data_IF_178831442572
#
_entry.id   IF_178831442572
#
_cell.length_a   1.000
_cell.length_b   1.000
_cell.length_c   1.000
_cell.angle_alpha   90.00
_cell.angle_beta   90.00
_cell.angle_gamma   90.00
#
_symmetry.space_group_name_H-M   'P 1'
#
loop_
_entity.id
_entity.type
_entity.pdbx_description
1 polymer ?
#
# COMPACT_ATOMS: atom_id res chain seq x y z
N UNK A 1 42.34 87.41 5.56
CA UNK A 1 42.41 86.30 5.15
C UNK A 1 42.32 85.18 5.63
N UNK A 2 40.82 84.78 5.15
CA UNK A 2 39.82 83.48 5.73
C UNK A 2 39.98 82.57 5.15
N UNK A 3 40.73 81.14 5.05
CA UNK A 3 40.80 80.09 4.29
C UNK A 3 39.52 79.32 4.69
N UNK A 4 38.82 79.11 3.96
CA UNK A 4 37.40 78.35 4.46
C UNK A 4 38.23 76.97 3.49
N UNK A 5 38.71 75.63 4.38
CA UNK A 5 38.64 74.49 3.47
C UNK A 5 37.19 73.75 3.09
N UNK A 6 36.31 73.56 2.37
CA UNK A 6 35.29 72.82 2.48
C UNK A 6 35.51 71.48 2.01
N UNK A 7 35.17 70.10 2.89
CA UNK A 7 35.14 69.11 2.64
C UNK A 7 34.45 68.60 1.77
N UNK A 8 34.48 68.39 0.45
CA UNK A 8 33.60 67.73 -0.55
C UNK A 8 33.22 65.98 -0.10
N UNK A 9 32.23 65.97 0.68
CA UNK A 9 31.57 64.83 0.83
C UNK A 9 31.16 64.14 0.12
N UNK A 10 32.35 62.75 -0.42
CA UNK A 10 31.60 62.05 -1.30
C UNK A 10 30.45 61.52 -1.63
N UNK A 11 29.45 61.83 -2.34
CA UNK A 11 27.97 61.44 -2.21
C UNK A 11 27.95 59.71 -2.69
N UNK A 12 29.22 59.13 -3.51
CA UNK A 12 29.00 57.98 -4.01
C UNK A 12 28.94 56.61 -2.81
N UNK A 13 29.53 56.89 -1.47
CA UNK A 13 29.79 56.05 -0.65
C UNK A 13 28.33 55.91 0.23
N UNK A 14 27.37 56.05 0.03
CA UNK A 14 25.95 55.59 0.94
C UNK A 14 24.94 55.38 -0.64
N UNK A 15 25.73 55.38 -1.63
CA UNK A 15 24.44 54.74 -2.74
C UNK A 15 25.07 52.84 -2.48
N UNK A 16 26.01 52.53 -2.51
CA UNK A 16 26.27 51.43 -2.70
C UNK A 16 25.75 50.32 -1.60
N UNK A 17 25.51 51.07 -0.09
CA UNK A 17 25.14 49.82 0.57
C UNK A 17 23.77 49.74 0.80
N UNK A 18 22.84 50.58 0.10
CA UNK A 18 21.20 50.09 -0.12
C UNK A 18 20.66 48.90 -0.58
N UNK A 19 21.77 48.76 -1.83
CA UNK A 19 22.05 47.32 -2.70
C UNK A 19 22.75 46.31 -2.28
N UNK A 20 23.65 46.15 -0.97
CA UNK A 20 23.90 45.56 -0.98
C UNK A 20 23.39 44.55 -0.06
N UNK A 21 22.54 45.01 0.88
CA UNK A 21 21.66 44.04 2.21
C UNK A 21 20.87 43.04 1.04
N UNK A 22 19.94 43.78 0.02
CA UNK A 22 18.97 43.06 -1.02
C UNK A 22 20.25 41.95 -1.81
N UNK A 23 21.02 41.94 -2.24
CA UNK A 23 21.40 41.06 -2.88
C UNK A 23 22.74 40.25 -1.69
N UNK A 24 22.52 40.30 -1.07
CA UNK A 24 23.01 39.14 0.00
C UNK A 24 22.28 38.86 0.60
N UNK A 25 20.74 38.94 0.98
CA UNK A 25 19.90 38.01 1.21
C UNK A 25 19.38 37.04 -0.08
N UNK A 26 19.56 37.41 -1.34
CA UNK A 26 19.38 36.90 -2.56
C UNK A 26 20.44 35.69 -2.55
N UNK A 27 21.29 35.95 -2.14
CA UNK A 27 22.66 35.35 -2.20
C UNK A 27 22.72 34.13 -1.08
N UNK A 28 22.31 34.17 -0.03
CA UNK A 28 22.08 33.34 1.17
C UNK A 28 20.88 32.69 0.91
N UNK A 29 19.66 33.74 0.53
CA UNK A 29 18.44 32.42 0.23
C UNK A 29 18.51 31.57 -1.06
N UNK A 30 19.78 32.08 -2.27
CA UNK A 30 19.78 31.28 -2.76
C UNK A 30 20.96 30.43 -2.73
N UNK A 31 21.59 30.34 -1.93
CA UNK A 31 22.57 29.27 -1.52
C UNK A 31 21.97 27.98 -0.30
N UNK A 32 21.20 28.72 0.28
CA UNK A 32 20.22 27.97 0.88
C UNK A 32 19.41 26.63 0.41
N UNK A 33 18.21 27.50 -0.65
CA UNK A 33 18.08 26.83 -1.80
C UNK A 33 18.41 25.51 -2.27
N UNK A 34 19.67 26.01 -2.87
CA UNK A 34 21.10 25.11 -3.45
C UNK A 34 21.28 24.06 -2.54
N UNK A 35 21.74 23.96 -1.53
CA UNK A 35 22.16 23.54 -0.64
C UNK A 35 20.85 22.41 0.02
N UNK A 36 19.72 22.72 0.15
CA UNK A 36 18.71 22.24 0.23
C UNK A 36 18.50 21.04 -0.93
N UNK A 37 18.59 21.50 -2.08
CA UNK A 37 17.96 20.22 -3.50
C UNK A 37 19.41 19.48 -3.31
N UNK A 38 20.60 19.51 -3.40
CA UNK A 38 21.56 19.39 -3.17
C UNK A 38 21.34 17.69 -2.21
N UNK A 39 20.73 18.31 -1.25
CA UNK A 39 21.03 17.54 0.12
C UNK A 39 19.43 16.56 -0.48
N UNK A 40 18.39 16.86 -0.92
CA UNK A 40 17.55 16.44 -1.39
C UNK A 40 17.61 15.62 -2.53
N UNK A 41 18.44 15.66 -3.67
CA UNK A 41 19.09 14.36 -5.01
C UNK A 41 20.08 13.31 -3.78
N UNK A 42 20.56 13.73 -3.33
CA UNK A 42 21.75 12.46 -2.26
C UNK A 42 20.69 11.84 -1.54
N UNK A 43 19.52 12.43 -0.69
CA UNK A 43 18.56 11.29 -0.11
C UNK A 43 17.59 10.32 -1.00
N UNK A 44 17.43 10.73 -2.63
CA UNK A 44 17.10 10.23 -3.47
C UNK A 44 17.75 9.27 -4.06
N UNK A 45 19.27 9.27 -4.56
CA UNK A 45 19.79 8.64 -5.02
C UNK A 45 20.27 7.31 -3.65
N UNK A 46 20.11 7.81 -2.77
CA UNK A 46 20.19 7.03 -1.45
C UNK A 46 19.16 6.06 -1.31
N UNK A 47 18.05 6.44 -1.66
CA UNK A 47 16.81 5.75 -1.52
C UNK A 47 16.54 4.50 -2.77
N UNK A 48 17.27 4.47 -3.52
CA UNK A 48 17.38 4.08 -4.91
C UNK A 48 18.41 3.37 -5.05
N UNK A 49 19.05 3.66 -4.56
CA UNK A 49 20.70 2.65 -4.56
C UNK A 49 20.59 2.02 -3.43
N UNK A 50 19.80 1.88 -2.09
CA UNK A 50 19.57 1.13 -0.81
C UNK A 50 18.68 -0.94 -1.73
N UNK A 51 19.55 -1.17 -1.10
CA UNK A 51 18.55 -2.49 -1.38
C UNK A 51 17.22 -2.33 -0.73
N UNK A 52 15.63 -2.72 -1.05
CA UNK A 52 14.74 -2.80 -0.61
C UNK A 52 14.44 -4.09 0.79
N UNK A 53 15.09 -4.69 1.17
CA UNK A 53 15.59 -5.37 2.34
C UNK A 53 15.72 -4.56 3.46
N UNK A 54 16.93 -3.87 2.88
CA UNK A 54 17.89 -2.72 3.95
C UNK A 54 17.27 -1.48 3.92
N UNK A 55 16.30 -0.88 3.53
CA UNK A 55 15.72 0.32 3.95
C UNK A 55 15.02 0.32 4.89
N UNK A 56 14.58 -0.55 5.58
CA UNK A 56 14.13 -0.72 6.92
C UNK A 56 14.86 -0.64 7.95
N UNK A 57 16.35 -0.81 7.98
CA UNK A 57 17.11 -1.06 8.98
C UNK A 57 17.72 0.85 8.87
N UNK A 58 17.29 1.47 8.63
CA UNK A 58 17.85 3.03 8.65
C UNK A 58 16.83 3.88 8.61
N UNK A 59 16.37 4.02 9.80
CA UNK A 59 14.97 5.18 10.11
C UNK A 59 15.37 6.28 9.70
N UNK A 60 16.39 6.80 9.22
CA UNK A 60 16.61 8.08 8.47
C UNK A 60 16.21 7.95 7.44
N UNK A 61 16.44 7.09 6.03
CA UNK A 61 15.63 6.58 5.15
C UNK A 61 14.44 6.27 4.89
N UNK A 62 13.73 6.09 5.46
CA UNK A 62 12.72 5.13 6.31
C UNK A 62 11.45 6.68 6.60
N UNK A 63 12.46 7.92 7.07
CA UNK A 63 11.86 8.58 7.74
C UNK A 63 11.67 9.87 5.97
N UNK A 64 12.54 9.97 5.83
CA UNK A 64 12.62 10.71 4.19
C UNK A 64 11.46 10.22 2.99
N UNK A 65 11.84 8.53 2.83
CA UNK A 65 10.74 7.79 1.88
C UNK A 65 9.11 8.09 2.86
N UNK A 66 9.03 8.33 3.43
CA UNK A 66 7.89 8.32 4.09
C UNK A 66 6.98 10.16 3.66
N UNK A 67 7.96 11.21 3.83
CA UNK A 67 7.60 12.26 3.54
C UNK A 67 7.14 12.40 1.87
N UNK A 68 7.86 11.62 1.25
CA UNK A 68 8.04 11.82 0.19
C UNK A 68 6.47 10.91 -0.84
N UNK A 69 6.27 9.52 0.17
CA UNK A 69 5.65 8.05 -0.30
C UNK A 69 4.00 9.02 0.42
N UNK A 70 4.25 9.91 1.53
CA UNK A 70 2.43 9.98 1.70
C UNK A 70 1.82 11.18 0.95
N UNK A 71 2.25 12.11 0.39
CA UNK A 71 1.58 13.12 -1.14
C UNK A 71 1.42 12.18 -1.85
N UNK A 72 1.91 11.08 -2.51
CA UNK A 72 2.00 10.29 -3.45
C UNK A 72 0.52 9.54 -3.00
N UNK A 73 0.60 9.18 -2.21
CA UNK A 73 -0.71 7.96 -1.61
C UNK A 73 -1.85 8.94 -1.65
N UNK A 74 -2.00 10.13 -1.01
CA UNK A 74 -3.07 10.79 -1.31
C UNK A 74 -3.90 11.40 -2.43
N UNK A 75 -2.43 11.39 -3.72
CA UNK A 75 -2.87 12.07 -4.43
C UNK A 75 -3.43 10.62 -5.51
N UNK A 76 -2.52 9.42 -5.86
CA UNK A 76 -2.69 8.13 -6.41
C UNK A 76 -3.01 7.28 -5.80
N UNK A 77 -3.41 6.33 -4.42
CA UNK A 77 -3.70 5.75 -4.00
C UNK A 77 -5.07 5.74 -3.28
N UNK A 78 -5.10 6.81 -2.79
CA UNK A 78 -6.39 7.20 -1.30
C UNK A 78 -7.77 7.29 -2.06
N UNK A 79 -8.07 7.10 -3.63
CA UNK A 79 -8.97 6.98 -4.30
C UNK A 79 -9.90 6.03 -3.56
N UNK A 80 -8.78 4.70 -4.24
CA UNK A 80 -9.23 3.33 -4.40
C UNK A 80 -8.95 2.51 -2.71
N UNK A 81 -8.19 3.34 -2.06
CA UNK A 81 -7.43 2.07 -0.92
C UNK A 81 -7.90 3.50 0.62
N UNK A 82 -8.81 4.49 0.24
CA UNK A 82 -9.20 5.09 1.20
C UNK A 82 -8.35 6.31 2.01
N UNK A 83 -8.38 7.16 2.20
CA UNK A 83 -7.70 8.66 2.60
C UNK A 83 -7.22 7.69 4.37
N UNK A 84 -7.52 6.89 4.94
CA UNK A 84 -6.95 6.49 6.37
C UNK A 84 -6.18 4.83 6.03
N UNK A 85 -6.52 4.66 4.58
CA UNK A 85 -5.72 3.12 4.26
C UNK A 85 -6.87 1.97 4.59
N UNK A 86 -7.76 2.02 5.13
CA UNK A 86 -8.79 0.89 5.42
C UNK A 86 -9.18 0.10 4.00
N UNK A 87 -8.98 0.50 2.93
CA UNK A 87 -9.09 -0.13 1.63
C UNK A 87 -11.19 0.34 1.52
N UNK A 88 -11.18 -0.54 0.44
CA UNK A 88 -13.20 -0.29 0.23
C UNK A 88 -13.68 -1.22 -0.36
N UNK A 89 -14.38 -1.92 0.21
CA UNK A 89 -14.88 -3.49 0.00
C UNK A 89 -15.68 -3.64 -0.95
N UNK A 90 -16.29 -2.09 -1.88
CA UNK A 90 -17.22 -2.15 -3.13
C UNK A 90 -16.18 -2.10 -3.80
N UNK A 91 -15.27 -1.98 -4.33
CA UNK A 91 -14.11 -2.21 -5.28
C UNK A 91 -13.33 -3.60 -4.91
N UNK A 92 -13.31 -3.95 -4.16
CA UNK A 92 -12.08 -4.78 -3.19
C UNK A 92 -10.65 -4.37 -2.91
N UNK A 93 -10.53 -2.66 -2.60
CA UNK A 93 -9.42 -2.52 -2.42
C UNK A 93 -9.03 -3.05 -1.20
N UNK A 94 -7.84 -3.15 -0.81
CA UNK A 94 -7.48 -4.03 0.61
C UNK A 94 -7.03 -2.91 1.52
N UNK A 95 -6.93 -3.12 2.98
CA UNK A 95 -6.58 -2.41 3.77
C UNK A 95 -4.85 -2.32 3.74
N UNK A 96 -4.70 -1.36 3.75
CA UNK A 96 -3.32 -1.02 3.03
C UNK A 96 -2.04 -0.44 5.04
N UNK A 97 -2.91 -0.39 6.01
CA UNK A 97 -2.82 0.20 7.43
C UNK A 97 -2.53 -0.90 8.18
N UNK A 98 -2.44 -2.69 7.43
CA UNK A 98 -2.15 -3.75 8.53
C UNK A 98 -1.27 -4.03 7.98
N UNK A 99 -0.74 -5.42 8.28
CA UNK A 99 0.42 -6.38 8.09
C UNK A 99 -0.42 -7.68 7.23
N UNK A 100 -1.42 -7.56 6.72
CA UNK A 100 -2.35 -8.56 6.13
C UNK A 100 -2.58 -8.12 4.56
N UNK A 101 -0.90 -9.05 3.99
CA UNK A 101 -0.98 -9.30 2.52
C UNK A 101 -1.35 -9.98 1.93
N UNK A 102 -1.53 -9.44 0.76
CA UNK A 102 -2.38 -11.13 -0.28
C UNK A 102 -0.92 -11.65 -1.07
N UNK A 103 -0.12 -10.60 -1.01
CA UNK A 103 1.11 -10.97 -2.26
C UNK A 103 2.37 -10.85 -1.90
N UNK A 104 3.02 -11.79 -1.48
CA UNK A 104 4.55 -11.59 -0.61
C UNK A 104 4.58 -11.74 0.55
N UNK A 105 5.46 -11.28 1.42
CA UNK A 105 5.66 -10.93 2.66
C UNK A 105 5.50 -9.43 3.51
N UNK A 106 4.65 -8.70 2.60
CA UNK A 106 4.79 -6.95 2.68
C UNK A 106 6.00 -6.52 2.52
N UNK A 107 7.18 -7.04 2.70
CA UNK A 107 8.28 -6.46 2.53
C UNK A 107 8.75 -5.42 1.70
N UNK A 108 9.49 -4.25 1.41
CA UNK A 108 9.07 -3.14 0.73
C UNK A 108 9.35 -3.57 -0.76
N UNK A 109 10.38 -4.67 -1.49
CA UNK A 109 10.47 -5.43 -2.98
C UNK A 109 9.13 -5.67 -3.05
N UNK A 110 8.01 -7.08 -2.32
CA UNK A 110 7.08 -7.20 -2.61
C UNK A 110 6.10 -5.75 -3.15
N UNK A 111 6.03 -5.08 -2.01
CA UNK A 111 5.20 -3.68 -2.07
C UNK A 111 5.19 -2.77 -3.26
N UNK A 112 6.85 -3.02 -3.63
CA UNK A 112 7.37 -1.81 -4.74
C UNK A 112 6.82 -2.63 -5.95
N UNK A 113 7.00 -3.96 -6.39
CA UNK A 113 7.00 -4.81 -7.62
C UNK A 113 5.37 -4.83 -8.10
N UNK A 114 4.40 -4.71 -6.72
CA UNK A 114 2.71 -4.63 -6.51
C UNK A 114 2.72 -3.17 -7.44
N UNK A 115 3.12 -2.03 -7.10
CA UNK A 115 2.78 -0.70 -7.40
C UNK A 115 3.56 -0.73 -8.95
N UNK A 116 4.64 -1.18 -8.99
CA UNK A 116 5.25 -1.33 -10.57
C UNK A 116 4.46 -1.90 -11.57
N UNK A 117 4.16 -2.75 -11.56
CA UNK A 117 3.23 -3.90 -12.35
C UNK A 117 1.88 -4.10 -12.37
N UNK A 118 1.46 -3.85 -11.34
CA UNK A 118 -0.18 -3.83 -10.69
C UNK A 118 -0.69 -5.00 -10.31
N UNK A 119 -1.61 -5.65 -10.48
CA UNK A 119 -2.79 -7.13 -10.53
C UNK A 119 -2.98 -7.06 -11.31
N UNK A 120 -3.40 -8.16 -12.18
CA UNK A 120 -3.77 -8.22 -13.56
C UNK A 120 -4.14 -7.37 -14.68
N UNK A 121 -3.10 -7.20 -15.21
CA UNK A 121 -3.23 -5.45 -15.80
C UNK A 121 -2.75 -6.19 -17.58
N UNK A 122 -2.15 -7.60 -18.03
CA UNK A 122 -1.47 -8.60 -18.67
C UNK A 122 -0.18 -8.05 -19.14
N UNK A 123 0.44 -7.25 -17.78
CA UNK A 123 1.86 -7.13 -18.00
C UNK A 123 2.54 -8.64 -17.12
N UNK A 124 3.42 -9.22 -17.94
CA UNK A 124 3.98 -10.95 -17.65
C UNK A 124 4.62 -10.59 -15.91
N UNK A 125 4.99 -9.14 -15.84
CA UNK A 125 5.62 -9.29 -14.25
C UNK A 125 3.94 -8.75 -13.16
N UNK A 126 2.94 -8.76 -13.55
CA UNK A 126 2.02 -8.49 -12.66
C UNK A 126 1.60 -9.37 -11.76
N UNK A 127 0.90 -9.62 -10.92
CA UNK A 127 0.42 -10.42 -9.99
C UNK A 127 -0.72 -10.41 -10.57
N UNK A 128 -0.94 -12.19 -11.25
CA UNK A 128 -2.07 -12.44 -11.89
C UNK A 128 -1.58 -14.09 -12.18
N UNK A 129 -0.87 -14.92 -11.31
CA UNK A 129 -1.29 -16.39 -11.15
C UNK A 129 -2.25 -17.19 -11.74
N UNK A 130 -3.02 -16.23 -10.77
CA UNK A 130 -4.33 -16.92 -11.06
C UNK A 130 -5.70 -16.16 -10.44
N UNK A 131 -6.76 -16.10 -10.85
CA UNK A 131 -8.35 -15.91 -10.25
C UNK A 131 -9.29 -16.62 -9.33
N UNK A 132 -9.90 -16.00 -8.13
CA UNK A 132 -10.73 -17.37 -7.39
C UNK A 132 -12.05 -17.11 -9.05
N UNK A 133 -12.25 -19.14 -9.28
CA UNK A 133 -13.09 -19.01 -10.01
C UNK A 133 -14.68 -18.70 -9.42
N UNK A 134 -15.99 -18.22 -10.43
CA UNK A 134 -17.28 -18.51 -10.17
C UNK A 134 -17.65 -19.59 -10.45
N UNK A 135 -17.70 -20.53 -8.64
CA UNK A 135 -18.14 -21.75 -8.43
C UNK A 135 -19.45 -22.42 -9.21
N UNK A 136 -19.95 -21.11 -8.49
CA UNK A 136 -21.71 -21.09 -8.91
C UNK A 136 -22.04 -20.49 -10.38
N UNK A 137 -21.53 -19.23 -10.58
CA UNK A 137 -21.53 -19.15 -12.03
C UNK A 137 -21.39 -20.48 -13.13
N UNK A 138 -20.31 -21.22 -12.58
CA UNK A 138 -19.76 -21.83 -13.79
C UNK A 138 -20.87 -23.53 -13.69
N UNK A 139 -21.43 -23.36 -12.64
CA UNK A 139 -22.19 -24.55 -12.37
C UNK A 139 -20.82 -25.95 -11.93
N UNK A 140 -20.26 -25.39 -11.13
CA UNK A 140 -19.32 -26.33 -10.40
C UNK A 140 -19.74 -26.55 -8.96
N UNK A 141 -20.40 -25.98 -8.20
CA UNK A 141 -21.44 -25.72 -6.92
C UNK A 141 -22.57 -25.33 -6.63
N UNK A 142 -23.12 -26.21 -6.66
CA UNK A 142 -24.86 -25.91 -6.44
C UNK A 142 -24.70 -24.54 -5.01
N UNK A 143 -25.92 -23.99 -5.05
CA UNK A 143 -26.03 -23.18 -3.88
C UNK A 143 -26.25 -24.07 -2.33
N UNK A 144 -26.60 -24.91 -2.80
CA UNK A 144 -26.31 -26.00 -1.36
C UNK A 144 -25.00 -26.05 -0.94
N UNK A 145 -24.02 -26.38 -1.73
CA UNK A 145 -22.94 -26.53 -2.11
C UNK A 145 -22.30 -25.83 -1.24
N UNK A 146 -22.11 -24.23 -1.69
CA UNK A 146 -21.39 -23.40 -1.98
C UNK A 146 -22.23 -22.62 -0.38
N UNK A 147 -23.42 -22.98 0.57
CA UNK A 147 -23.82 -22.67 1.70
C UNK A 147 -22.76 -23.91 2.71
N UNK A 148 -22.76 -24.80 2.08
CA UNK A 148 -21.59 -25.61 3.22
C UNK A 148 -20.43 -24.81 3.45
N UNK A 149 -20.16 -24.61 2.79
CA UNK A 149 -18.69 -23.55 2.11
C UNK A 149 -18.59 -22.83 3.48
N UNK A 150 -19.76 -22.07 3.39
CA UNK A 150 -19.17 -20.89 4.03
C UNK A 150 -19.39 -21.26 4.93
N UNK A 151 -20.14 -22.50 5.81
CA UNK A 151 -20.47 -22.80 7.33
C UNK A 151 -19.18 -23.16 7.49
N UNK A 152 -18.34 -23.81 6.23
CA UNK A 152 -17.06 -24.26 7.22
C UNK A 152 -16.13 -23.45 7.01
N UNK A 153 -15.90 -21.62 6.29
CA UNK A 153 -15.65 -20.82 6.45
C UNK A 153 -15.79 -19.74 7.66
N UNK A 154 -16.91 -19.65 8.11
CA UNK A 154 -17.71 -19.60 9.63
C UNK A 154 -16.49 -20.32 10.48
N UNK A 155 -16.71 -21.28 10.45
CA UNK A 155 -15.85 -22.39 11.73
C UNK A 155 -14.40 -22.31 11.42
N UNK A 156 -13.49 -21.53 10.41
CA UNK A 156 -12.17 -21.92 10.44
C UNK A 156 -11.83 -20.25 10.68
N UNK A 157 -12.76 -19.13 10.57
CA UNK A 157 -12.80 -18.11 11.37
C UNK A 157 -13.20 -18.06 12.64
N UNK A 158 -13.48 -18.85 13.70
CA UNK A 158 -13.72 -18.47 14.63
C UNK A 158 -15.36 -18.00 15.33
N UNK A 159 -16.64 -17.85 13.89
CA UNK A 159 -17.47 -17.51 14.13
C UNK A 159 -18.65 -18.66 14.64
N UNK A 160 -19.88 -17.87 14.62
CA UNK A 160 -21.08 -19.21 14.93
C UNK A 160 -21.34 -19.98 13.08
N UNK A 161 -21.77 -21.03 13.43
CA UNK A 161 -21.70 -22.52 12.42
C UNK A 161 -22.89 -23.15 12.55
N UNK A 162 -23.14 -23.96 11.47
CA UNK A 162 -23.94 -25.06 11.19
C UNK A 162 -23.06 -26.47 11.39
N UNK A 163 -23.08 -27.02 11.53
CA UNK A 163 -22.01 -28.29 12.39
C UNK A 163 -21.79 -29.01 10.96
N UNK A 164 -23.54 -29.58 10.94
CA UNK A 164 -23.53 -30.63 9.62
C UNK A 164 -23.12 -29.95 8.52
N UNK A 165 -23.69 -28.81 8.25
CA UNK A 165 -23.44 -27.77 6.94
C UNK A 165 -21.74 -27.85 6.89
N UNK A 166 -21.07 -27.28 7.89
CA UNK A 166 -19.46 -27.16 8.20
C UNK A 166 -18.68 -28.37 8.17
N UNK A 167 -19.00 -29.21 8.13
CA UNK A 167 -18.74 -30.68 7.97
C UNK A 167 -18.45 -31.23 6.36
N UNK A 168 -19.82 -30.93 5.60
CA UNK A 168 -20.11 -31.17 4.42
C UNK A 168 -19.14 -29.66 3.47
N UNK A 169 -18.91 -28.91 3.84
CA UNK A 169 -18.32 -27.69 3.50
C UNK A 169 -16.97 -27.85 3.26
N UNK A 170 -16.47 -28.59 4.55
CA UNK A 170 -15.09 -29.03 4.37
C UNK A 170 -14.41 -30.12 3.64
N UNK A 171 -15.73 -31.01 2.93
CA UNK A 171 -15.10 -32.37 1.96
C UNK A 171 -15.14 -31.27 0.43
N UNK A 172 -16.14 -30.84 0.38
CA UNK A 172 -16.60 -29.65 -0.94
C UNK A 172 -15.05 -29.23 -0.62
N UNK A 173 -14.46 -28.55 0.03
CA UNK A 173 -13.20 -27.24 0.43
C UNK A 173 -11.94 -28.62 -0.24
N UNK A 174 -11.53 -29.61 0.17
CA UNK A 174 -10.79 -30.32 0.48
C UNK A 174 -10.69 -31.28 -0.89
N UNK A 175 -12.17 -31.91 -1.88
CA UNK A 175 -12.32 -32.27 -3.14
C UNK A 175 -12.71 -31.41 -4.07
N UNK A 176 -14.05 -31.75 -4.97
CA UNK A 176 -14.54 -31.63 -6.05
C UNK A 176 -14.27 -30.15 -6.12
N UNK A 177 -13.91 -28.90 -5.38
CA UNK A 177 -14.05 -27.62 -5.76
C UNK A 177 -12.39 -27.10 -5.29
N UNK A 178 -11.17 -28.03 -5.03
CA UNK A 178 -9.88 -27.89 -4.70
C UNK A 178 -9.57 -26.50 -4.63
N UNK A 179 -10.40 -25.88 -3.02
CA UNK A 179 -10.24 -24.88 -2.98
C UNK A 179 -8.54 -24.43 -2.33
N UNK A 180 -8.25 -25.54 -1.53
CA UNK A 180 -6.93 -25.85 -0.65
C UNK A 180 -5.62 -25.69 -2.01
N UNK A 181 -6.34 -25.59 -3.21
CA UNK A 181 -4.77 -25.79 -4.22
C UNK A 181 -4.49 -23.97 -4.09
N UNK A 182 -5.39 -23.39 -3.77
CA UNK A 182 -5.20 -21.60 -3.56
C UNK A 182 -4.53 -21.12 -2.38
N UNK A 183 -5.92 -21.69 -1.58
CA UNK A 183 -5.96 -21.08 -0.10
C UNK A 183 -5.45 -22.29 1.09
N UNK A 184 -4.48 -22.84 0.53
CA UNK A 184 -3.73 -24.53 1.03
C UNK A 184 -4.92 -25.40 1.81
N UNK A 185 -4.50 -26.41 2.17
CA UNK A 185 -4.75 -27.29 2.45
C UNK A 185 -5.30 -26.74 4.14
N UNK A 186 -4.75 -26.10 4.63
CA UNK A 186 -5.21 -25.40 6.04
C UNK A 186 -5.75 -24.26 6.39
N UNK A 187 -6.28 -24.04 5.35
CA UNK A 187 -7.07 -22.51 4.45
C UNK A 187 -6.13 -21.43 5.28
N UNK A 188 -4.95 -21.46 5.13
CA UNK A 188 -4.01 -20.13 6.08
C UNK A 188 -3.83 -19.27 4.47
N UNK A 189 -4.26 -19.82 3.06
CA UNK A 189 -3.69 -18.74 1.76
C UNK A 189 -2.56 -19.47 1.30
N UNK A 190 -2.30 -18.55 0.48
CA UNK A 190 -1.28 -18.53 -0.49
C UNK A 190 -0.63 -17.21 -1.18
N UNK A 191 -0.09 -16.72 -0.50
CA UNK A 191 0.65 -14.90 -1.17
C UNK A 191 1.31 -15.38 -2.39
N UNK A 192 1.56 -16.45 -3.05
CA UNK A 192 2.15 -16.55 -4.12
C UNK A 192 0.57 -16.47 -5.26
N UNK A 193 -0.68 -17.01 -5.24
CA UNK A 193 -1.53 -16.73 -5.41
C UNK A 193 -2.41 -15.55 -5.16
N UNK A 194 -1.80 -14.78 -4.58
CA UNK A 194 -2.51 -13.45 -3.66
C UNK A 194 -4.18 -14.32 -3.67
N UNK A 195 -4.02 -15.27 -3.05
CA UNK A 195 -5.22 -16.14 -2.09
C UNK A 195 -5.30 -15.85 -0.63
N UNK A 196 -6.14 -15.40 0.17
CA UNK A 196 -6.26 -14.86 1.44
C UNK A 196 -6.15 -16.37 2.42
N UNK A 197 -5.43 -15.63 3.90
CA UNK A 197 -6.06 -16.67 4.78
C UNK A 197 -7.30 -16.70 5.08
N UNK A 198 -7.95 -18.19 4.82
CA UNK A 198 -9.76 -17.97 5.70
C UNK A 198 -9.91 -18.09 7.44
N UNK A 199 -8.95 -18.46 8.46
CA UNK A 199 -8.56 -18.97 9.14
C UNK A 199 -9.15 -17.57 9.83
N UNK A 200 -9.21 -16.41 9.33
CA UNK A 200 -8.96 -15.22 9.79
C UNK A 200 -10.43 -14.55 10.15
N UNK A 201 -11.08 -13.23 10.65
CA UNK A 201 -11.78 -13.03 10.48
C UNK A 201 -11.64 -11.50 9.88
N UNK A 202 -11.04 -11.58 8.51
CA UNK A 202 -10.44 -10.42 7.63
C UNK A 202 -10.53 -10.84 6.48
N UNK A 203 -11.56 -9.71 5.80
CA UNK A 203 -12.26 -10.35 4.51
C UNK A 203 -12.51 -8.90 3.96
N UNK A 204 -11.70 -8.50 2.86
CA UNK A 204 -11.39 -7.61 1.96
C UNK A 204 -12.53 -7.63 0.88
N UNK A 205 -13.48 -8.13 1.03
CA UNK A 205 -14.81 -8.40 0.29
C UNK A 205 -16.04 -8.64 1.09
N UNK A 206 -16.13 -7.81 2.38
CA UNK A 206 -17.03 -8.24 3.08
C UNK A 206 -17.23 -9.83 3.84
N UNK A 207 -17.41 -9.74 4.83
CA UNK A 207 -17.20 -10.94 6.07
C UNK A 207 -18.61 -11.40 6.55
N UNK A 208 -19.67 -10.87 5.99
CA UNK A 208 -20.80 -11.44 5.95
C UNK A 208 -21.37 -13.22 5.46
N UNK A 209 -21.89 -14.09 5.99
CA UNK A 209 -22.26 -15.01 5.32
C UNK A 209 -22.33 -14.85 3.72
N UNK A 210 -23.35 -13.59 3.20
CA UNK A 210 -24.18 -13.42 2.08
C UNK A 210 -23.04 -12.83 1.38
N UNK A 211 -21.33 -12.40 1.77
CA UNK A 211 -20.45 -11.68 1.00
C UNK A 211 -19.82 -12.80 0.48
N UNK A 212 -19.64 -13.89 1.98
CA UNK A 212 -18.85 -15.30 1.22
C UNK A 212 -19.65 -15.94 0.38
N UNK A 213 -20.64 -15.92 0.52
CA UNK A 213 -21.60 -16.80 -0.80
C UNK A 213 -21.13 -15.73 -2.48
N UNK A 214 -21.48 -14.88 -2.28
CA UNK A 214 -21.17 -13.94 -3.22
C UNK A 214 -19.52 -14.34 -3.70
N UNK A 215 -18.71 -14.05 -3.27
CA UNK A 215 -17.55 -14.65 -3.31
C UNK A 215 -16.79 -15.90 -3.85
N UNK A 216 -17.38 -17.12 -3.21
CA UNK A 216 -17.40 -18.26 -4.09
C UNK A 216 -18.34 -18.17 -5.24
N UNK A 217 -19.54 -17.83 -5.32
CA UNK A 217 -20.60 -18.19 -6.72
C UNK A 217 -20.04 -17.24 -8.10
N UNK A 218 -19.92 -16.28 -7.66
CA UNK A 218 -18.85 -15.25 -9.00
C UNK A 218 -17.53 -15.17 -9.38
N UNK A 219 -16.75 -15.40 -7.88
CA UNK A 219 -15.36 -15.87 -8.19
C UNK A 219 -14.74 -14.32 -7.80
N UNK A 220 -13.75 -14.09 -7.72
CA UNK A 220 -12.73 -12.82 -7.51
C UNK A 220 -11.92 -12.04 -9.08
N UNK A 221 -12.09 -11.52 -9.51
CA UNK A 221 -11.20 -10.88 -10.51
C UNK A 221 -10.68 -9.28 -10.43
N UNK A 222 -10.17 -9.11 -9.38
CA UNK A 222 -9.88 -7.77 -8.99
C UNK A 222 -8.62 -7.15 -9.41
N UNK A 223 -8.74 -6.20 -10.14
CA UNK A 223 -7.47 -5.37 -10.67
C UNK A 223 -6.89 -4.61 -9.72
N UNK A 224 -5.61 -4.02 -10.17
CA UNK A 224 -4.61 -3.05 -9.66
C UNK A 224 -4.38 -2.35 -11.13
N UNK A 225 -4.32 -1.21 -11.31
CA UNK A 225 -3.22 -0.55 -12.30
C UNK A 225 -1.82 -0.77 -12.18
N UNK A 226 -0.67 -0.90 -13.04
CA UNK A 226 0.18 -0.46 -12.83
C UNK A 226 0.69 0.58 -13.01
N UNK A 227 1.33 1.31 -11.84
CA UNK A 227 1.87 2.78 -11.73
C UNK A 227 3.01 3.29 -12.95
N UNK A 228 3.94 1.85 -13.20
CA UNK A 228 5.02 2.24 -13.83
C UNK A 228 4.66 2.20 -15.64
N UNK A 229 5.11 3.48 -16.25
CA UNK A 229 5.55 4.51 -16.44
C UNK A 229 5.16 5.84 -15.37
N UNK A 230 3.83 6.22 -15.10
CA UNK A 230 3.24 6.81 -14.68
C UNK A 230 3.97 7.52 -13.71
N UNK A 231 4.51 6.81 -12.39
CA UNK A 231 5.28 6.98 -11.76
C UNK A 231 6.45 6.95 -11.77
N UNK A 232 7.85 7.96 -11.72
CA UNK A 232 9.10 7.16 -11.53
C UNK A 232 9.45 6.35 -10.24
N UNK A 233 10.82 5.38 -10.83
CA UNK A 233 11.19 4.40 -9.66
C UNK A 233 11.59 4.96 -8.57
N UNK A 234 12.03 6.19 -8.50
CA UNK A 234 11.61 6.41 -6.65
C UNK A 234 10.37 7.33 -6.24
N UNK A 235 9.22 7.72 -6.91
CA UNK A 235 8.14 7.46 -6.64
C UNK A 235 7.22 6.70 -5.71
N UNK A 236 7.70 5.39 -6.83
CA UNK A 236 7.16 3.99 -6.62
C UNK A 236 8.02 3.54 -5.35
N UNK A 237 9.02 3.49 -5.18
CA UNK A 237 10.08 3.30 -3.73
C UNK A 237 9.92 4.08 -3.10
N UNK A 238 9.15 5.03 -2.74
CA UNK A 238 9.16 6.02 -1.64
C UNK A 238 7.94 5.85 -1.29
N UNK A 239 6.31 5.37 -2.46
CA UNK A 239 5.35 4.92 -1.72
C UNK A 239 5.91 3.46 -1.16
N UNK A 240 6.11 2.58 -2.03
CA UNK A 240 6.26 1.08 -1.25
C UNK A 240 7.09 1.09 0.13
N UNK A 241 7.78 2.14 0.84
CA UNK A 241 8.76 2.17 1.86
C UNK A 241 7.53 2.92 2.69
N UNK A 242 6.82 3.80 2.58
CA UNK A 242 5.88 4.46 3.13
C UNK A 242 4.32 3.79 3.30
N UNK A 243 4.02 2.79 3.12
CA UNK A 243 3.59 1.64 2.82
C UNK A 243 4.06 0.92 4.07
N UNK A 244 4.88 0.49 3.57
CA UNK A 244 6.24 -0.68 4.90
C UNK A 244 5.82 0.01 6.11
N UNK A 245 6.41 1.08 6.41
CA UNK A 245 6.65 1.91 7.53
C UNK A 245 4.76 1.71 7.97
N UNK A 246 3.75 2.56 7.59
CA UNK A 246 2.42 2.48 7.80
C UNK A 246 1.61 1.22 8.82
N UNK A 247 2.16 0.15 7.71
CA UNK A 247 1.50 -1.22 7.87
C UNK A 247 2.28 -1.87 9.10
N UNK A 248 3.14 -1.13 9.46
CA UNK A 248 4.24 -1.96 11.12
C UNK A 248 3.99 -0.64 11.95
N UNK A 249 3.24 0.34 11.88
CA UNK A 249 2.91 0.92 13.22
C UNK A 249 2.35 0.50 14.16
N UNK A 250 2.69 0.73 15.70
CA UNK A 250 2.17 -0.33 16.93
C UNK A 250 0.68 0.36 16.96
N UNK A 251 0.47 -0.95 16.65
CA UNK A 251 -1.52 -0.87 16.95
C UNK A 251 -1.76 -0.93 15.09
N UNK A 252 -1.37 -1.87 14.15
CA UNK A 252 -1.83 -1.83 12.98
C UNK A 252 -2.22 -3.06 12.89
N UNK A 253 -1.90 -4.58 13.91
CA UNK A 253 -2.65 -5.91 14.46
C UNK A 253 -3.85 -5.16 14.74
N UNK A 254 -3.45 -4.29 15.78
CA UNK A 254 -5.10 -4.04 16.49
C UNK A 254 -6.23 -3.24 15.79
N UNK A 255 -5.55 -2.21 14.63
CA UNK A 255 -6.90 -1.44 13.41
C UNK A 255 -7.01 -2.43 12.46
N UNK A 256 -6.37 -3.75 12.03
CA UNK A 256 -6.98 -4.81 11.68
C UNK A 256 -8.02 -5.81 12.06
N UNK A 257 -8.04 -6.68 13.58
CA UNK A 257 -8.60 -6.70 14.26
C UNK A 257 -10.09 -6.21 14.58
N UNK A 258 -10.08 -4.83 14.90
CA UNK A 258 -10.91 -3.45 14.93
C UNK A 258 -11.98 -3.65 13.70
N UNK A 259 -11.04 -3.36 12.74
CA UNK A 259 -11.94 -3.72 11.51
C UNK A 259 -12.62 -4.60 11.22
N UNK A 260 -12.57 -5.62 11.77
CA UNK A 260 -12.67 -7.31 11.43
C UNK A 260 -13.93 -7.21 12.17
N UNK A 261 -14.44 -7.35 13.35
CA UNK A 261 -15.09 -6.83 14.89
C UNK A 261 -16.04 -5.58 14.21
N UNK A 262 -16.22 -5.48 13.49
CA UNK A 262 -17.17 -3.80 13.39
C UNK A 262 -17.41 -4.27 11.82
N UNK A 263 -17.11 -4.91 11.32
CA UNK A 263 -17.82 -5.69 9.52
C UNK A 263 -19.44 -6.25 10.11
N UNK A 264 -20.30 -5.85 9.41
CA UNK A 264 -21.57 -6.10 9.81
C UNK A 264 -21.80 -7.21 9.21
#
# INVERSE_FOLDING_TARGET
MDSQTKTRRNPLRRASWKWLAPVLVVAVGGGIAYAHEVRHQQWRDRLLTTLPSDVADDPALVAFARSEGAPLYAQHCAACHGADMRGNREIGAPNLADNIWLYGDGGVFEIERTILYGIRTGNSKSRSVTDMPGFGQRGVLSDGDIHSVVQYLLKLSGRQYQVEAANEGRRIYTGNANCGDCHAADARGDTYYGAPNLTVNVWNSGGTPEDLYKAIYFGQHRTMQAWFPTLSLFEIRALAVYLYAVSREPGAAARATLAARTAP
#
